data_IF_357588705892
#
_entry.id   IF_357588705892
#
_cell.length_a   1.000
_cell.length_b   1.000
_cell.length_c   1.000
_cell.angle_alpha   90.00
_cell.angle_beta   90.00
_cell.angle_gamma   90.00
#
_symmetry.space_group_name_H-M   'P 1'
#
loop_
_entity.id
_entity.type
_entity.pdbx_description
1 polymer ?
#
# COMPACT_ATOMS: atom_id res chain seq x y z
N UNK A 1 2.91 61.82 -39.05
CA UNK A 1 2.80 60.70 -38.31
C UNK A 1 1.98 60.48 -36.73
N UNK A 2 1.47 61.91 -36.57
CA UNK A 2 0.82 62.11 -35.43
C UNK A 2 -1.07 61.89 -35.35
N UNK A 3 -1.62 61.86 -36.83
CA UNK A 3 -2.69 61.48 -37.10
C UNK A 3 -3.49 59.88 -37.02
N UNK A 4 -2.71 58.97 -37.11
CA UNK A 4 -2.78 57.39 -36.51
C UNK A 4 -2.80 56.82 -35.07
N UNK A 5 -2.69 57.91 -34.28
CA UNK A 5 -2.86 57.45 -33.22
C UNK A 5 -4.37 58.29 -32.46
N UNK A 6 -4.68 58.75 -32.69
CA UNK A 6 -6.27 59.24 -32.99
C UNK A 6 -7.18 59.07 -33.77
N UNK A 7 -7.12 57.64 -34.17
CA UNK A 7 -7.95 56.98 -35.32
C UNK A 7 -9.24 56.58 -34.38
N UNK A 8 -10.56 57.19 -34.54
CA UNK A 8 -11.41 56.48 -33.49
C UNK A 8 -11.64 54.83 -34.05
N UNK A 9 -11.32 54.20 -35.31
CA UNK A 9 -11.68 53.24 -36.00
C UNK A 9 -10.77 52.17 -35.02
N UNK A 10 -8.80 53.08 -34.67
CA UNK A 10 -7.97 51.95 -34.27
C UNK A 10 -8.34 51.66 -32.68
N UNK A 11 -8.93 52.60 -32.27
CA UNK A 11 -9.32 53.16 -30.49
C UNK A 11 -11.13 51.75 -30.16
N UNK A 12 -11.75 52.26 -31.28
CA UNK A 12 -12.99 51.25 -30.99
C UNK A 12 -12.39 49.19 -31.09
N UNK A 13 -11.48 49.36 -32.60
CA UNK A 13 -10.99 47.90 -33.08
C UNK A 13 -10.07 47.70 -31.44
N UNK A 14 -8.84 48.24 -31.22
CA UNK A 14 -8.48 47.53 -29.42
C UNK A 14 -9.57 47.56 -28.48
N UNK A 15 -10.52 48.32 -28.18
CA UNK A 15 -11.47 48.54 -27.22
C UNK A 15 -12.30 46.96 -27.13
N UNK A 16 -12.44 46.51 -28.75
CA UNK A 16 -13.57 45.63 -28.70
C UNK A 16 -12.92 44.03 -28.40
N UNK A 17 -11.21 44.30 -28.99
CA UNK A 17 -10.23 43.29 -28.69
C UNK A 17 -10.04 43.02 -27.45
N UNK A 18 -10.19 44.11 -26.09
CA UNK A 18 -9.56 44.39 -24.91
C UNK A 18 -10.83 43.83 -24.10
N UNK A 19 -12.27 44.41 -24.84
CA UNK A 19 -13.49 43.45 -24.40
C UNK A 19 -13.59 42.27 -24.34
N UNK A 20 -13.14 42.23 -25.58
CA UNK A 20 -13.33 40.51 -26.03
C UNK A 20 -12.02 39.60 -25.33
N UNK A 21 -11.30 40.07 -24.81
CA UNK A 21 -10.09 39.39 -23.63
C UNK A 21 -10.54 39.71 -22.67
N UNK A 22 -10.70 40.67 -22.36
CA UNK A 22 -12.15 40.97 -20.54
C UNK A 22 -13.14 40.18 -20.78
N UNK A 23 -14.01 39.39 -22.08
CA UNK A 23 -14.91 39.13 -21.32
C UNK A 23 -14.46 37.33 -21.44
N UNK A 24 -13.74 37.20 -21.98
CA UNK A 24 -12.63 35.99 -22.12
C UNK A 24 -12.06 35.35 -20.71
N UNK A 25 -11.64 36.66 -20.26
CA UNK A 25 -10.93 36.29 -19.07
C UNK A 25 -11.89 36.20 -17.77
N UNK A 26 -13.10 37.53 -17.59
CA UNK A 26 -14.14 37.29 -16.79
C UNK A 26 -15.05 35.56 -17.15
N UNK A 27 -15.02 34.51 -18.49
CA UNK A 27 -15.41 33.84 -18.98
C UNK A 27 -14.38 32.41 -18.24
N UNK A 28 -12.89 32.90 -18.13
CA UNK A 28 -12.19 32.04 -17.58
C UNK A 28 -12.23 32.34 -15.95
N UNK A 29 -12.66 32.92 -15.48
CA UNK A 29 -12.56 33.40 -14.02
C UNK A 29 -13.83 32.67 -13.32
N UNK A 30 -15.22 32.92 -14.22
CA UNK A 30 -16.31 32.44 -13.47
C UNK A 30 -16.26 30.96 -14.22
N UNK A 31 -15.62 30.71 -15.06
CA UNK A 31 -15.25 29.09 -15.20
C UNK A 31 -14.43 28.95 -13.66
N UNK A 32 -13.65 29.16 -13.35
CA UNK A 32 -12.36 28.91 -12.09
C UNK A 32 -13.20 29.02 -10.92
N UNK A 33 -14.32 29.89 -10.84
CA UNK A 33 -15.28 29.93 -9.79
C UNK A 33 -16.49 28.67 -10.00
N UNK A 34 -16.84 28.11 -11.11
CA UNK A 34 -17.83 27.74 -10.98
C UNK A 34 -16.94 25.84 -11.09
N UNK A 35 -15.79 25.57 -11.03
CA UNK A 35 -15.17 24.25 -11.58
C UNK A 35 -15.47 24.31 -9.38
N UNK A 36 -16.60 23.06 -9.05
CA UNK A 36 -16.53 22.66 -7.71
C UNK A 36 -15.80 21.77 -7.22
N UNK A 37 -14.38 22.10 -7.89
CA UNK A 37 -13.18 20.62 -7.50
C UNK A 37 -12.37 21.28 -6.55
N UNK A 38 -12.30 22.32 -6.48
CA UNK A 38 -11.79 23.11 -5.09
C UNK A 38 -11.66 22.30 -3.84
N UNK A 39 -12.81 20.83 -3.86
CA UNK A 39 -13.07 20.11 -2.28
C UNK A 39 -12.52 19.00 -3.48
N UNK A 40 -11.18 18.25 -3.08
CA UNK A 40 -10.68 17.09 -2.50
C UNK A 40 -11.75 16.17 -2.50
N UNK A 41 -13.09 16.33 -1.76
CA UNK A 41 -13.78 15.10 -1.86
C UNK A 41 -14.82 15.38 -2.39
N UNK A 42 -14.93 16.42 -3.33
CA UNK A 42 -15.77 16.60 -4.46
C UNK A 42 -15.49 15.86 -5.89
N UNK A 43 -13.83 15.88 -5.66
CA UNK A 43 -12.79 15.58 -6.71
C UNK A 43 -12.98 13.94 -6.29
N UNK A 44 -12.84 13.47 -5.76
CA UNK A 44 -12.73 11.87 -5.45
C UNK A 44 -14.18 11.25 -5.26
N UNK A 45 -15.54 11.70 -5.31
CA UNK A 45 -16.47 11.26 -5.58
C UNK A 45 -16.93 11.02 -7.23
N UNK A 46 -16.53 12.37 -7.71
CA UNK A 46 -16.43 12.27 -9.26
C UNK A 46 -15.53 10.81 -10.12
N UNK A 47 -14.46 11.16 -9.53
CA UNK A 47 -12.95 9.81 -9.76
C UNK A 47 -13.82 8.59 -9.48
N UNK A 48 -14.32 8.23 -7.95
CA UNK A 48 -14.80 6.86 -7.64
C UNK A 48 -16.09 6.81 -8.24
N UNK A 49 -17.30 7.68 -9.17
CA UNK A 49 -18.87 7.53 -9.45
C UNK A 49 -18.04 6.99 -11.30
N UNK A 50 -16.96 8.25 -11.29
CA UNK A 50 -16.59 6.92 -12.82
C UNK A 50 -16.16 6.21 -12.77
N UNK A 51 -15.06 5.41 -11.87
CA UNK A 51 -14.72 4.21 -11.65
C UNK A 51 -15.90 3.35 -11.37
N UNK A 52 -17.21 3.66 -10.61
CA UNK A 52 -17.87 2.38 -10.43
C UNK A 52 -19.01 2.36 -11.17
N UNK A 53 -19.28 3.24 -12.48
CA UNK A 53 -20.49 3.54 -13.24
C UNK A 53 -20.05 1.71 -13.91
N UNK A 54 -21.10 0.76 -13.88
CA UNK A 54 -21.43 -0.17 -15.72
C UNK A 54 -21.65 0.74 -16.80
N UNK A 55 -20.74 0.48 -17.59
CA UNK A 55 -20.18 1.37 -18.47
C UNK A 55 -20.80 0.51 -19.77
N UNK A 56 -21.56 0.87 -21.11
CA UNK A 56 -21.45 0.14 -22.08
C UNK A 56 -20.26 0.45 -23.07
N UNK A 57 -20.77 -0.58 -23.92
CA UNK A 57 -19.66 -0.71 -24.60
C UNK A 57 -18.93 0.14 -25.56
N UNK A 58 -19.22 1.49 -25.52
CA UNK A 58 -18.58 2.73 -25.94
C UNK A 58 -18.04 3.97 -25.38
N UNK A 59 -18.22 3.31 -23.89
CA UNK A 59 -17.54 3.98 -23.11
C UNK A 59 -15.93 3.72 -23.16
N UNK A 60 -15.29 4.74 -23.24
CA UNK A 60 -13.59 5.07 -22.81
C UNK A 60 -13.91 5.85 -21.48
N UNK A 61 -12.94 4.68 -20.68
CA UNK A 61 -12.41 5.13 -19.31
C UNK A 61 -11.34 6.04 -19.39
N UNK A 62 -10.49 6.11 -19.88
CA UNK A 62 -9.05 6.46 -20.37
C UNK A 62 -9.34 8.17 -20.49
N UNK A 63 -10.24 8.09 -21.76
CA UNK A 63 -10.63 9.76 -22.06
C UNK A 63 -11.15 10.36 -21.18
N UNK A 64 -12.23 9.87 -19.84
CA UNK A 64 -12.62 10.18 -19.07
C UNK A 64 -11.83 10.57 -18.06
N UNK A 65 -10.81 9.53 -17.67
CA UNK A 65 -9.28 10.13 -16.29
C UNK A 65 -8.57 11.14 -17.10
N UNK A 66 -8.61 11.53 -18.71
CA UNK A 66 -8.09 12.40 -18.80
C UNK A 66 -8.54 13.69 -19.05
N UNK A 67 -10.15 13.87 -19.14
CA UNK A 67 -10.91 15.17 -18.96
C UNK A 67 -10.99 15.45 -17.45
N UNK A 68 -11.42 14.04 -16.58
CA UNK A 68 -11.27 14.59 -15.00
C UNK A 68 -9.56 15.01 -14.74
N UNK A 69 -8.47 14.94 -14.83
CA UNK A 69 -7.44 15.26 -14.72
C UNK A 69 -7.09 16.56 -15.23
N UNK A 70 -7.35 17.09 -16.56
CA UNK A 70 -7.80 18.35 -17.07
C UNK A 70 -8.26 19.82 -16.73
N UNK A 71 -9.43 18.81 -15.65
CA UNK A 71 -10.06 19.82 -15.37
C UNK A 71 -9.70 20.33 -14.01
N UNK A 72 -9.11 18.91 -13.47
CA UNK A 72 -8.23 19.47 -12.23
C UNK A 72 -6.95 20.53 -12.38
N UNK A 73 -6.01 20.36 -13.22
CA UNK A 73 -4.91 20.84 -13.65
C UNK A 73 -5.27 22.74 -13.95
N UNK A 74 -6.56 22.55 -14.46
CA UNK A 74 -7.08 24.20 -14.98
C UNK A 74 -7.33 24.58 -13.57
N UNK A 75 -7.62 24.13 -12.55
CA UNK A 75 -7.99 24.90 -11.34
C UNK A 75 -6.64 25.78 -10.93
N UNK A 76 -7.16 27.50 -10.79
CA UNK A 76 -6.13 28.05 -9.73
C UNK A 76 -6.46 28.47 -8.83
N UNK A 77 -5.89 27.78 -7.33
CA UNK A 77 -6.03 27.95 -6.23
C UNK A 77 -4.87 29.44 -5.94
N UNK A 78 -5.25 30.45 -4.99
CA UNK A 78 -5.02 31.30 -4.30
C UNK A 78 -4.59 31.84 -3.25
N UNK A 79 -5.36 30.81 -2.51
CA UNK A 79 -5.28 30.43 -1.15
C UNK A 79 -4.11 29.54 -0.46
N UNK A 80 -3.57 29.99 0.51
CA UNK A 80 -2.98 29.12 1.49
C UNK A 80 -3.28 28.15 1.95
N UNK A 81 -4.13 27.83 1.59
CA UNK A 81 -4.87 26.29 2.08
C UNK A 81 -4.23 24.83 0.79
N UNK A 82 -3.27 23.82 1.74
CA UNK A 82 -2.35 22.95 1.07
C UNK A 82 -2.83 22.22 -0.13
N UNK A 83 -2.34 22.99 -1.43
CA UNK A 83 -2.64 22.57 -2.26
C UNK A 83 -2.84 21.17 -2.94
N UNK A 84 -3.72 20.37 -2.76
CA UNK A 84 -4.37 19.47 -2.75
C UNK A 84 -4.07 18.53 -4.32
N UNK A 85 -4.32 19.29 -5.39
CA UNK A 85 -4.29 19.52 -7.33
C UNK A 85 -2.74 18.19 -7.70
N UNK A 86 -1.56 18.32 -7.44
CA UNK A 86 -0.89 17.29 -7.76
C UNK A 86 -1.12 15.61 -6.68
N UNK A 87 -1.87 15.76 -5.60
CA UNK A 87 -2.48 14.38 -5.05
C UNK A 87 -3.55 14.25 -5.60
N UNK A 88 -4.07 14.85 -6.39
CA UNK A 88 -5.63 14.41 -6.89
C UNK A 88 -5.30 14.06 -8.26
N UNK A 89 -4.39 14.51 -8.91
CA UNK A 89 -3.90 13.95 -10.49
C UNK A 89 -3.35 12.63 -10.14
N UNK A 90 -2.56 12.64 -8.92
CA UNK A 90 -1.81 11.31 -9.21
C UNK A 90 -2.78 10.32 -8.64
N UNK A 91 -4.27 10.38 -7.84
CA UNK A 91 -5.09 9.31 -7.87
C UNK A 91 -5.55 8.98 -9.47
N UNK A 92 -5.84 10.11 -10.42
CA UNK A 92 -6.37 9.78 -11.44
C UNK A 92 -4.86 9.35 -12.49
N UNK A 93 -3.61 9.49 -11.81
CA UNK A 93 -2.85 8.88 -13.07
C UNK A 93 -2.57 7.31 -12.20
N UNK A 94 -3.19 7.06 -11.08
CA UNK A 94 -3.34 5.37 -10.35
C UNK A 94 -4.13 4.81 -11.55
N UNK A 95 -5.45 5.69 -11.18
CA UNK A 95 -6.81 5.12 -12.05
C UNK A 95 -6.22 4.57 -13.93
N UNK A 96 -5.53 5.74 -14.18
CA UNK A 96 -4.85 5.68 -15.52
C UNK A 96 -3.85 4.24 -16.01
N UNK A 97 -3.00 4.26 -15.09
CA UNK A 97 -2.23 3.01 -15.06
C UNK A 97 -3.30 1.98 -14.74
N UNK A 98 -3.94 1.48 -13.96
CA UNK A 98 -4.83 0.33 -14.28
C UNK A 98 -5.83 0.07 -15.33
N UNK A 99 -6.73 1.45 -15.28
CA UNK A 99 -7.69 0.97 -16.46
C UNK A 99 -7.78 1.72 -17.88
N UNK A 100 -6.84 2.73 -18.14
CA UNK A 100 -6.14 3.51 -19.10
C UNK A 100 -5.57 2.57 -19.84
N UNK A 101 -4.98 3.12 -20.65
CA UNK A 101 -3.38 2.58 -21.67
C UNK A 101 -2.49 3.40 -21.41
N UNK A 102 -1.45 3.64 -22.50
CA UNK A 102 0.07 4.19 -22.02
C UNK A 102 -0.54 5.59 -22.73
N UNK A 103 -1.39 6.03 -23.52
CA UNK A 103 -1.59 7.28 -24.10
C UNK A 103 -2.37 7.71 -23.14
N UNK A 104 -2.99 7.57 -22.25
CA UNK A 104 -3.69 8.11 -21.32
C UNK A 104 -3.19 8.73 -20.02
N UNK A 105 -2.33 7.78 -19.94
CA UNK A 105 -0.90 8.00 -18.80
C UNK A 105 -0.39 9.00 -18.91
N UNK A 106 0.50 9.02 -20.27
CA UNK A 106 0.96 10.05 -21.18
C UNK A 106 0.52 11.64 -21.29
N UNK A 107 -0.42 11.22 -21.23
CA UNK A 107 -1.43 12.77 -21.39
C UNK A 107 -1.91 13.81 -20.25
N UNK A 108 -2.19 12.90 -19.13
CA UNK A 108 -2.25 13.02 -17.83
C UNK A 108 -0.79 13.63 -17.31
N UNK A 109 0.33 13.36 -17.73
CA UNK A 109 1.58 13.43 -17.11
C UNK A 109 1.84 14.95 -17.84
N UNK A 110 1.22 14.86 -19.28
CA UNK A 110 1.32 16.02 -20.00
C UNK A 110 0.96 17.98 -19.31
N UNK A 111 -0.28 17.33 -18.06
CA UNK A 111 -0.80 18.25 -17.43
C UNK A 111 0.40 19.20 -16.86
N UNK A 112 1.34 18.30 -16.29
CA UNK A 112 2.12 18.77 -14.99
C UNK A 112 2.74 20.24 -15.42
N UNK A 113 3.38 20.43 -16.97
CA UNK A 113 3.79 21.73 -17.05
C UNK A 113 2.51 23.14 -16.76
N UNK A 114 1.29 22.73 -17.00
CA UNK A 114 0.10 23.40 -17.17
C UNK A 114 -0.12 24.12 -15.70
N UNK A 115 -0.13 23.31 -14.27
CA UNK A 115 -0.09 23.50 -13.43
C UNK A 115 0.59 24.36 -12.49
N UNK A 116 -0.15 25.13 -12.12
CA UNK A 116 0.52 26.89 -11.63
C UNK A 116 1.88 26.39 -10.63
N UNK A 117 2.99 27.14 -10.29
CA UNK A 117 4.11 26.74 -9.26
C UNK A 117 3.72 26.62 -7.97
N UNK A 118 2.48 27.77 -7.63
CA UNK A 118 1.99 27.66 -6.13
C UNK A 118 1.15 26.70 -5.94
N UNK A 119 0.83 25.52 -6.99
CA UNK A 119 -0.23 24.55 -7.00
C UNK A 119 0.69 23.32 -6.78
N UNK A 120 1.89 23.33 -6.94
CA UNK A 120 2.95 22.01 -6.44
C UNK A 120 3.66 22.27 -5.32
N UNK A 121 3.14 22.31 -4.47
CA UNK A 121 3.21 21.88 -3.03
C UNK A 121 4.53 20.91 -2.86
N UNK A 122 5.51 21.38 -2.05
CA UNK A 122 6.50 20.66 -1.94
C UNK A 122 6.79 19.15 -1.65
N UNK A 123 5.57 18.15 -0.33
CA UNK A 123 5.55 17.18 -0.28
C UNK A 123 4.37 16.36 -1.02
N UNK A 124 3.59 17.03 -2.17
CA UNK A 124 2.89 16.23 -2.94
C UNK A 124 3.82 15.91 -4.36
N UNK A 125 5.21 16.83 -4.32
CA UNK A 125 5.91 17.33 -5.49
C UNK A 125 6.39 15.61 -6.02
N UNK A 126 6.87 15.19 -4.09
CA UNK A 126 7.81 14.20 -4.11
C UNK A 126 6.86 12.84 -4.38
N UNK A 127 5.41 12.87 -3.71
CA UNK A 127 5.01 11.71 -4.51
C UNK A 127 4.43 11.70 -5.77
N UNK A 128 4.66 12.58 -6.80
CA UNK A 128 3.87 12.66 -7.56
C UNK A 128 4.79 12.36 -8.67
N UNK A 129 6.04 12.94 -8.54
CA UNK A 129 7.40 12.37 -8.96
C UNK A 129 7.64 10.87 -8.95
N UNK A 130 7.48 10.05 -7.78
CA UNK A 130 8.00 9.03 -7.90
C UNK A 130 6.29 7.95 -8.55
N UNK A 131 5.32 8.56 -8.42
CA UNK A 131 4.45 8.44 -9.27
C UNK A 131 4.10 8.35 -10.85
N UNK A 132 5.27 9.23 -11.36
CA UNK A 132 6.14 9.33 -12.42
C UNK A 132 6.83 8.73 -12.95
N UNK A 133 7.49 8.34 -11.90
CA UNK A 133 9.05 6.93 -12.22
C UNK A 133 7.81 5.69 -12.43
N UNK A 134 7.22 5.86 -11.77
CA UNK A 134 6.08 4.43 -11.85
C UNK A 134 5.46 4.06 -13.24
N UNK A 135 4.87 5.21 -13.58
CA UNK A 135 4.50 4.97 -14.73
C UNK A 135 5.59 4.57 -15.91
N UNK A 136 6.33 5.09 -16.07
CA UNK A 136 7.91 5.14 -16.87
C UNK A 136 8.23 3.93 -16.82
N UNK A 137 8.23 2.95 -15.44
CA UNK A 137 8.67 1.66 -15.16
C UNK A 137 7.41 1.20 -16.10
N UNK A 138 6.04 1.17 -16.21
CA UNK A 138 4.84 0.58 -16.91
C UNK A 138 5.15 0.41 -18.22
N UNK A 139 5.50 1.82 -18.76
CA UNK A 139 6.34 1.91 -20.05
C UNK A 139 7.20 1.08 -20.50
N UNK A 140 8.05 1.12 -19.58
CA UNK A 140 9.42 0.35 -19.96
C UNK A 140 9.22 -1.40 -19.85
N UNK A 141 8.36 -1.81 -18.66
CA UNK A 141 8.02 -3.03 -18.37
C UNK A 141 7.99 -3.84 -19.73
N UNK A 142 7.26 -3.19 -21.05
CA UNK A 142 6.71 -4.21 -21.81
C UNK A 142 8.16 -4.05 -22.98
N UNK A 143 9.17 -3.48 -22.93
CA UNK A 143 10.05 -3.27 -23.85
C UNK A 143 11.46 -4.47 -23.08
N UNK A 144 11.85 -5.04 -24.40
CA UNK A 144 13.15 -5.66 -24.36
C UNK A 144 14.30 -4.72 -24.23
N UNK A 145 15.23 -5.15 -22.85
CA UNK A 145 16.27 -4.23 -22.58
C UNK A 145 16.50 -3.52 -21.29
N UNK A 146 17.30 -3.02 -20.41
CA UNK A 146 17.24 -2.03 -19.66
C UNK A 146 17.97 -1.17 -19.78
N UNK A 147 18.10 -0.11 -19.19
CA UNK A 147 18.90 1.65 -19.60
C UNK A 147 19.17 1.60 -18.52
N UNK A 148 20.53 1.84 -18.63
CA UNK A 148 21.46 2.45 -16.96
C UNK A 148 20.42 3.14 -16.18
N UNK A 149 19.75 4.41 -16.29
CA UNK A 149 18.87 4.96 -15.97
C UNK A 149 17.58 4.54 -14.88
N UNK A 150 17.69 2.89 -15.02
CA UNK A 150 16.23 2.46 -14.55
C UNK A 150 16.58 1.85 -12.62
N UNK A 151 17.84 1.87 -12.33
CA UNK A 151 18.42 1.64 -11.28
C UNK A 151 18.66 3.02 -9.82
N UNK A 152 18.48 3.77 -10.69
CA UNK A 152 18.23 5.19 -10.02
C UNK A 152 17.18 5.45 -9.93
N UNK A 153 16.12 5.14 -10.77
CA UNK A 153 14.55 4.97 -10.36
C UNK A 153 14.10 4.40 -9.35
N UNK A 154 14.45 3.25 -9.48
CA UNK A 154 14.21 2.33 -7.98
C UNK A 154 14.55 2.98 -6.67
N UNK A 155 15.85 3.22 -6.91
CA UNK A 155 16.19 3.78 -5.94
C UNK A 155 15.20 5.24 -5.06
N UNK A 156 15.35 6.28 -6.39
CA UNK A 156 14.21 6.90 -5.63
C UNK A 156 13.22 7.09 -5.54
N UNK A 157 12.86 5.85 -5.82
CA UNK A 157 10.81 4.90 -5.27
C UNK A 157 11.37 4.84 -3.97
N UNK A 158 12.28 3.93 -3.59
CA UNK A 158 12.58 3.18 -2.11
C UNK A 158 12.76 4.20 -1.26
N UNK A 159 13.31 5.44 -1.38
CA UNK A 159 14.20 6.86 -0.63
C UNK A 159 12.35 7.18 -0.48
N UNK A 160 11.10 7.72 -1.47
CA UNK A 160 10.37 8.23 -1.55
C UNK A 160 9.18 7.10 -0.24
N UNK A 161 9.44 5.56 -1.02
CA UNK A 161 8.56 4.80 0.17
C UNK A 161 9.41 4.85 1.83
N UNK A 162 10.23 5.07 2.10
CA UNK A 162 10.90 5.26 3.22
C UNK A 162 10.21 6.53 4.04
N UNK A 163 10.01 7.49 3.50
CA UNK A 163 9.66 8.95 4.25
C UNK A 163 7.86 8.60 4.68
N UNK A 164 7.30 7.55 3.91
CA UNK A 164 5.80 7.41 4.25
C UNK A 164 5.53 5.80 3.93
N UNK A 165 6.21 5.09 4.92
CA UNK A 165 6.26 3.23 4.23
C UNK A 165 4.78 2.91 4.05
N UNK A 166 3.59 3.58 4.87
CA UNK A 166 2.22 3.35 4.83
C UNK A 166 1.54 3.42 3.64
N UNK A 167 1.84 4.46 2.50
CA UNK A 167 1.19 5.06 2.00
C UNK A 167 2.29 4.40 0.17
N UNK A 168 3.64 4.28 0.71
CA UNK A 168 5.05 4.00 -0.17
C UNK A 168 4.87 2.16 -0.76
N UNK A 169 4.19 1.82 -0.12
CA UNK A 169 4.12 -0.37 -0.45
C UNK A 169 4.62 -0.26 -1.85
N UNK A 170 3.03 0.94 -3.31
CA UNK A 170 3.79 0.68 -4.12
C UNK A 170 4.67 1.16 -5.13
N UNK A 171 5.58 2.10 -4.23
CA UNK A 171 6.88 2.67 -5.11
C UNK A 171 7.93 1.58 -4.22
N UNK A 172 7.87 1.59 -3.19
CA UNK A 172 8.30 0.08 -2.76
C UNK A 172 8.70 -1.42 -3.88
N UNK A 173 7.44 -1.84 -3.58
CA UNK A 173 7.14 -2.82 -4.55
C UNK A 173 8.05 -2.88 -6.15
N UNK A 174 7.62 -1.36 -6.35
CA UNK A 174 7.99 -1.38 -8.24
C UNK A 174 9.44 -1.02 -7.95
N UNK A 175 10.39 -0.74 -6.64
CA UNK A 175 11.62 -0.30 -6.89
C UNK A 175 11.90 -1.63 -6.75
N UNK A 176 11.72 -2.88 -6.26
CA UNK A 176 11.93 -4.40 -5.93
C UNK A 176 11.64 -4.93 -7.23
N UNK A 177 10.56 -4.95 -8.15
CA UNK A 177 10.43 -5.53 -9.18
C UNK A 177 11.35 -4.76 -10.40
N UNK A 178 12.09 -3.53 -10.50
CA UNK A 178 13.26 -2.99 -11.11
C UNK A 178 14.19 -3.83 -10.62
N UNK A 179 14.43 -4.20 -9.32
CA UNK A 179 15.59 -4.61 -8.94
C UNK A 179 15.74 -6.03 -9.80
N UNK A 180 14.70 -6.99 -9.47
CA UNK A 180 14.31 -8.33 -9.76
C UNK A 180 14.47 -8.82 -11.15
N UNK A 181 13.85 -7.72 -11.86
CA UNK A 181 14.08 -7.78 -13.44
C UNK A 181 15.46 -7.66 -14.04
N UNK A 182 16.35 -6.45 -13.38
CA UNK A 182 18.07 -6.19 -13.57
C UNK A 182 18.71 -7.59 -13.03
N UNK A 183 17.92 -7.96 -12.28
CA UNK A 183 18.92 -9.49 -11.77
C UNK A 183 20.46 -8.95 -11.13
N UNK A 184 20.79 -9.77 -10.15
CA UNK A 184 22.05 -9.36 -8.99
C UNK A 184 21.93 -8.30 -8.09
N UNK A 185 20.56 -8.29 -7.68
CA UNK A 185 20.48 -7.16 -6.75
C UNK A 185 19.10 -8.23 -5.29
N UNK A 186 19.93 -8.72 -5.07
CA UNK A 186 18.69 -9.76 -3.88
C UNK A 186 19.39 -8.79 -2.87
N UNK A 187 20.53 -8.80 -2.55
CA UNK A 187 21.17 -7.77 -1.60
C UNK A 187 20.02 -6.38 -1.07
N UNK A 188 20.13 -6.28 -2.39
CA UNK A 188 19.17 -4.50 -2.31
C UNK A 188 17.57 -4.90 -1.83
N UNK A 189 17.01 -5.82 -2.34
CA UNK A 189 15.96 -6.25 -2.21
C UNK A 189 15.79 -6.41 -0.82
N UNK A 190 16.69 -7.39 -0.05
CA UNK A 190 16.60 -7.77 1.35
C UNK A 190 17.03 -6.40 2.23
N UNK A 191 17.60 -5.44 1.84
CA UNK A 191 18.00 -4.20 2.80
C UNK A 191 16.55 -3.24 2.50
N UNK A 192 16.02 -3.04 1.26
CA UNK A 192 14.70 -2.56 1.28
C UNK A 192 13.39 -3.55 2.07
N UNK A 193 13.44 -4.61 2.09
CA UNK A 193 12.75 -5.70 2.51
C UNK A 193 12.60 -5.32 4.35
N UNK A 194 13.70 -5.70 4.56
CA UNK A 194 14.09 -5.73 6.33
C UNK A 194 14.18 -3.66 6.74
N UNK A 195 14.35 -2.77 5.61
CA UNK A 195 14.40 -1.12 6.18
C UNK A 195 12.65 -0.84 6.04
N UNK A 196 11.57 -1.36 5.43
CA UNK A 196 9.97 -1.48 5.37
C UNK A 196 9.40 -1.58 6.39
N UNK A 197 10.00 -3.16 6.95
CA UNK A 197 9.35 -4.25 7.82
C UNK A 197 9.44 -3.54 8.92
N UNK A 198 10.88 -3.29 9.40
CA UNK A 198 11.70 -2.66 10.62
C UNK A 198 10.25 -1.69 11.27
N UNK A 199 10.00 -0.79 9.96
CA UNK A 199 8.91 1.00 10.55
C UNK A 199 7.92 0.35 10.19
N UNK A 200 7.19 -0.93 9.82
CA UNK A 200 6.01 -1.27 9.18
C UNK A 200 5.66 -2.42 9.20
N UNK A 201 5.77 -3.31 10.49
CA UNK A 201 5.47 -5.06 10.71
C UNK A 201 4.38 -5.32 10.12
N UNK A 202 3.02 -4.61 10.23
CA UNK A 202 1.65 -4.80 9.60
C UNK A 202 1.87 -5.31 8.06
N UNK A 203 2.66 -5.07 7.60
CA UNK A 203 2.89 -4.99 6.04
C UNK A 203 3.48 -6.34 5.48
N UNK A 204 4.19 -7.28 6.91
CA UNK A 204 4.57 -8.75 6.13
C UNK A 204 3.78 -9.13 5.66
N UNK A 205 2.36 -9.25 5.84
CA UNK A 205 1.47 -10.30 5.16
C UNK A 205 1.37 -9.61 3.70
N UNK A 206 1.69 -8.68 3.44
CA UNK A 206 1.55 -8.10 1.70
C UNK A 206 2.98 -8.04 1.08
N UNK A 207 4.05 -7.78 2.11
CA UNK A 207 5.11 -8.08 1.32
C UNK A 207 5.86 -10.06 1.14
N UNK A 208 5.39 -10.49 1.69
CA UNK A 208 5.39 -12.13 1.61
C UNK A 208 4.86 -12.25 0.48
N UNK A 209 3.49 -11.80 0.27
CA UNK A 209 2.52 -12.48 -1.14
C UNK A 209 3.35 -11.46 -2.20
N UNK A 210 4.01 -10.34 -1.67
CA UNK A 210 4.27 -9.57 -2.97
C UNK A 210 5.92 -10.72 -3.59
N UNK A 211 7.04 -10.59 -2.63
CA UNK A 211 8.14 -11.50 -3.02
C UNK A 211 7.87 -12.77 -3.57
N UNK A 212 7.33 -13.66 -2.81
CA UNK A 212 6.66 -14.56 -3.64
C UNK A 212 5.92 -14.32 -5.19
N UNK A 213 5.46 -13.08 -5.70
CA UNK A 213 5.06 -13.18 -7.22
C UNK A 213 6.24 -12.90 -8.10
N UNK A 214 7.64 -12.40 -7.38
CA UNK A 214 8.64 -12.25 -7.87
C UNK A 214 9.83 -13.47 -7.76
N UNK A 215 9.42 -14.34 -7.07
CA UNK A 215 10.33 -15.74 -6.99
C UNK A 215 11.63 -15.07 -5.87
N UNK A 216 11.23 -14.66 -4.85
CA UNK A 216 12.05 -14.12 -3.93
C UNK A 216 11.82 -15.20 -2.31
N UNK A 217 11.26 -16.55 -2.36
CA UNK A 217 11.16 -17.38 -1.61
C UNK A 217 12.28 -17.51 -0.49
N UNK A 218 13.32 -17.16 -0.39
CA UNK A 218 14.33 -16.73 0.80
C UNK A 218 14.45 -15.93 1.72
N UNK A 219 14.06 -14.45 0.92
CA UNK A 219 13.72 -13.24 1.43
C UNK A 219 12.11 -12.92 2.10
N UNK A 220 11.87 -14.10 1.52
CA UNK A 220 10.20 -14.11 2.80
C UNK A 220 10.80 -14.89 3.92
N UNK A 221 11.55 -16.44 3.83
CA UNK A 221 11.99 -17.02 5.20
C UNK A 221 12.42 -15.81 6.05
N UNK A 222 13.56 -15.14 5.73
CA UNK A 222 14.43 -13.90 6.62
C UNK A 222 13.26 -13.19 6.69
N UNK A 223 12.51 -12.32 6.28
CA UNK A 223 11.33 -11.46 6.47
C UNK A 223 10.81 -11.85 7.71
N UNK A 224 10.67 -12.89 7.41
CA UNK A 224 9.02 -13.47 8.79
C UNK A 224 9.95 -13.83 9.72
N UNK A 225 11.25 -14.37 9.91
CA UNK A 225 12.35 -14.23 10.70
C UNK A 225 12.44 -13.29 11.61
N UNK A 226 12.90 -11.88 10.45
CA UNK A 226 13.66 -10.76 10.96
C UNK A 226 11.93 -9.82 12.02
N UNK A 227 10.94 -10.10 11.36
CA UNK A 227 10.31 -9.07 11.74
C UNK A 227 9.43 -9.92 13.51
N UNK A 228 9.20 -11.33 13.26
CA UNK A 228 8.95 -12.51 14.51
C UNK A 228 9.72 -12.67 15.02
N UNK A 229 11.35 -12.48 15.48
CA UNK A 229 12.04 -12.71 16.11
C UNK A 229 12.21 -11.21 16.97
N UNK A 230 11.90 -9.92 16.36
CA UNK A 230 11.70 -8.64 16.88
C UNK A 230 11.03 -9.12 18.70
N UNK A 231 12.19 -8.35 19.46
CA UNK A 231 11.54 -7.97 20.91
C UNK A 231 10.36 -7.32 20.86
N UNK A 232 9.53 -6.05 20.14
CA UNK A 232 8.68 -5.31 20.03
C UNK A 232 8.40 -5.58 18.52
N UNK A 233 8.05 -6.56 18.19
CA UNK A 233 7.75 -6.78 16.29
C UNK A 233 6.58 -5.87 15.57
N UNK A 234 5.48 -5.77 16.99
CA UNK A 234 5.12 -4.57 16.24
C UNK A 234 3.87 -5.36 15.48
N UNK A 235 3.81 -6.97 15.49
CA UNK A 235 3.04 -7.58 14.48
C UNK A 235 1.81 -7.61 15.15
N UNK A 236 0.66 -7.57 14.80
CA UNK A 236 -0.57 -7.89 15.42
C UNK A 236 -0.48 -9.72 15.68
N UNK A 237 -1.03 -10.14 17.19
CA UNK A 237 -0.95 -11.87 17.39
C UNK A 237 -2.28 -11.89 16.67
N UNK A 238 -2.93 -11.56 15.73
CA UNK A 238 -3.86 -12.36 14.31
C UNK A 238 -2.85 -12.40 13.39
N UNK A 239 -1.65 -12.36 13.06
CA UNK A 239 -1.14 -12.43 11.74
C UNK A 239 -0.63 -13.60 11.52
N UNK A 240 -1.21 -13.75 10.19
CA UNK A 240 -0.82 -15.26 9.65
C UNK A 240 0.81 -15.87 9.70
N UNK A 241 1.77 -15.04 9.96
CA UNK A 241 3.01 -15.03 9.22
C UNK A 241 3.55 -16.17 11.28
N UNK A 242 2.91 -15.86 11.79
CA UNK A 242 2.89 -16.03 13.57
C UNK A 242 2.90 -18.03 13.19
N UNK A 243 2.13 -18.29 12.08
CA UNK A 243 1.81 -20.28 12.19
C UNK A 243 2.99 -20.55 11.62
N UNK A 244 3.54 -19.90 10.17
CA UNK A 244 4.90 -20.21 9.51
C UNK A 244 5.93 -19.69 10.05
N UNK A 245 6.05 -18.97 11.42
CA UNK A 245 7.26 -18.66 12.19
C UNK A 245 7.27 -19.91 13.45
N UNK A 246 6.09 -20.03 13.80
CA UNK A 246 5.87 -21.60 14.70
C UNK A 246 6.51 -22.85 14.42
N UNK A 247 5.98 -22.96 13.04
CA UNK A 247 6.22 -24.32 12.40
C UNK A 247 7.24 -24.83 12.42
N UNK A 248 8.43 -23.96 11.68
CA UNK A 248 9.94 -24.09 11.95
C UNK A 248 10.46 -24.23 13.22
N UNK A 249 10.06 -24.06 14.08
CA UNK A 249 10.32 -23.74 15.36
C UNK A 249 9.85 -24.85 16.32
N UNK A 250 9.05 -25.08 15.82
CA UNK A 250 8.12 -26.33 16.25
C UNK A 250 8.61 -27.87 15.82
N UNK A 251 9.36 -27.95 14.75
CA UNK A 251 9.60 -28.99 14.08
C UNK A 251 11.45 -29.29 14.31
N UNK A 252 12.08 -28.21 14.69
CA UNK A 252 13.42 -28.01 14.52
C UNK A 252 14.31 -27.29 15.67
N UNK A 253 13.28 -26.75 16.84
CA UNK A 253 13.68 -26.28 17.98
C UNK A 253 14.95 -25.65 18.45
N UNK A 254 16.10 -26.58 18.16
CA UNK A 254 17.32 -26.89 18.64
C UNK A 254 17.79 -25.74 17.82
N UNK A 255 17.39 -25.43 16.47
CA UNK A 255 18.50 -24.67 15.80
C UNK A 255 17.91 -23.06 15.93
N UNK A 256 16.77 -22.38 17.25
CA UNK A 256 16.82 -20.93 17.04
C UNK A 256 16.98 -20.83 18.39
N UNK A 257 18.00 -22.11 19.49
CA UNK A 257 18.15 -21.65 21.19
C UNK A 257 17.68 -23.08 21.66
N UNK A 258 17.16 -22.55 23.03
CA UNK A 258 17.09 -23.39 24.34
C UNK A 258 15.71 -24.29 23.61
N UNK A 259 16.05 -25.58 23.80
CA UNK A 259 14.24 -26.09 23.38
C UNK A 259 13.46 -25.49 23.83
N UNK A 260 13.30 -25.98 25.30
CA UNK A 260 12.32 -24.87 26.23
C UNK A 260 11.56 -24.15 25.89
N UNK A 261 12.46 -22.67 25.79
CA UNK A 261 12.42 -21.27 25.71
C UNK A 261 11.95 -21.04 24.62
N UNK A 262 12.03 -21.76 23.13
CA UNK A 262 11.65 -21.98 22.09
C UNK A 262 10.33 -21.89 21.65
N UNK A 263 10.18 -23.33 21.93
CA UNK A 263 8.68 -23.93 22.40
C UNK A 263 7.46 -22.88 23.44
N UNK A 264 7.71 -22.72 24.56
CA UNK A 264 7.33 -21.97 25.12
C UNK A 264 7.01 -20.50 24.35
N UNK A 265 8.06 -20.17 23.87
CA UNK A 265 7.65 -18.90 22.86
C UNK A 265 6.12 -19.09 22.15
N UNK A 266 7.06 -20.43 20.93
CA UNK A 266 5.45 -21.02 20.53
C UNK A 266 4.20 -21.14 20.95
N UNK A 267 4.24 -21.93 21.88
CA UNK A 267 2.81 -21.60 22.94
C UNK A 267 2.09 -20.53 22.95
N UNK A 268 3.29 -19.44 23.78
CA UNK A 268 2.52 -18.36 23.73
C UNK A 268 1.70 -17.20 22.48
N UNK A 269 2.84 -17.50 21.90
CA UNK A 269 2.11 -16.67 20.32
C UNK A 269 0.88 -17.84 19.81
N UNK A 270 0.97 -19.07 19.44
CA UNK A 270 -0.19 -19.87 19.03
C UNK A 270 -1.72 -19.26 19.92
N UNK A 271 -1.49 -19.20 21.02
CA UNK A 271 -2.99 -19.26 22.22
C UNK A 271 -3.52 -17.66 21.65
N UNK A 272 -2.01 -16.82 21.97
CA UNK A 272 -2.40 -15.60 21.48
C UNK A 272 -2.84 -15.33 19.97
N UNK A 273 -2.57 -16.09 19.17
CA UNK A 273 -3.21 -16.11 17.54
C UNK A 273 -4.79 -16.41 17.51
N UNK A 274 -4.69 -18.21 18.45
CA UNK A 274 -6.50 -18.18 18.30
C UNK A 274 -7.20 -17.38 19.42
N UNK A 275 -6.66 -16.52 20.14
CA UNK A 275 -8.16 -16.04 20.55
C UNK A 275 -8.74 -15.12 19.75
N UNK A 276 -8.07 -14.89 18.37
CA UNK A 276 -8.98 -14.07 17.30
C UNK A 276 -9.69 -14.92 16.59
N UNK A 277 -10.84 -14.15 16.35
CA UNK A 277 -12.02 -14.83 16.23
C UNK A 277 -11.93 -15.37 14.20
N UNK A 278 -11.50 -14.92 14.04
CA UNK A 278 -10.99 -15.36 12.51
C UNK A 278 -10.06 -16.60 12.39
N UNK A 279 -9.47 -16.52 13.59
CA UNK A 279 -8.13 -17.74 13.47
C UNK A 279 -8.26 -19.09 14.01
N UNK A 280 -10.06 -19.00 15.20
CA UNK A 280 -10.40 -20.05 15.35
C UNK A 280 -10.14 -21.20 14.43
N UNK A 281 -10.58 -21.21 13.27
CA UNK A 281 -10.75 -22.34 12.15
C UNK A 281 -9.20 -22.78 11.64
N UNK A 282 -7.98 -22.04 12.06
CA UNK A 282 -7.19 -22.37 11.41
C UNK A 282 -6.06 -23.92 11.92
N UNK A 283 -6.43 -25.09 10.85
CA UNK A 283 -5.76 -26.65 11.86
C UNK A 283 -4.74 -26.16 11.92
N UNK A 284 -4.04 -25.98 11.17
CA UNK A 284 -2.22 -25.73 11.74
C UNK A 284 -1.86 -24.98 12.49
N UNK A 285 -2.57 -24.13 13.40
CA UNK A 285 -2.08 -23.30 14.58
C UNK A 285 -2.73 -24.33 15.74
N UNK A 286 -3.61 -25.10 15.64
CA UNK A 286 -4.10 -25.93 16.62
C UNK A 286 -3.11 -27.64 16.34
N UNK A 287 -2.78 -27.74 15.67
CA UNK A 287 -1.75 -29.18 15.46
C UNK A 287 -0.45 -28.61 15.57
N UNK A 288 0.38 -27.45 16.12
CA UNK A 288 1.51 -26.93 15.75
C UNK A 288 1.44 -26.52 17.66
N UNK A 289 0.10 -25.57 18.32
CA UNK A 289 -0.29 -25.71 19.35
C UNK A 289 -0.02 -27.32 20.22
N UNK A 290 -0.83 -28.42 20.23
CA UNK A 290 -0.96 -29.16 20.58
C UNK A 290 0.83 -29.77 20.84
N UNK A 291 1.10 -29.74 19.62
CA UNK A 291 2.30 -30.32 19.46
C UNK A 291 3.65 -29.76 20.21
N UNK A 292 3.55 -28.82 20.45
CA UNK A 292 4.73 -27.75 21.28
C UNK A 292 4.14 -27.93 22.85
N UNK A 293 2.59 -28.11 22.64
CA UNK A 293 2.32 -27.80 24.90
C UNK A 293 2.96 -28.98 25.15
N UNK A 294 3.43 -30.31 24.26
CA UNK A 294 3.80 -32.09 25.40
C UNK A 294 5.07 -31.72 25.44
N UNK A 295 5.92 -30.58 25.60
CA UNK A 295 7.21 -30.38 25.52
C UNK A 295 7.63 -29.40 26.17
N UNK A 296 6.85 -28.57 26.76
CA UNK A 296 7.12 -27.13 27.93
C UNK A 296 6.34 -27.73 29.11
N UNK A 297 6.82 -26.95 30.04
CA UNK A 297 6.33 -27.36 31.48
C UNK A 297 4.83 -26.94 31.60
N UNK A 298 4.24 -27.82 32.37
CA UNK A 298 2.89 -27.57 32.61
C UNK A 298 2.86 -26.33 33.75
N UNK A 299 3.56 -25.87 34.33
CA UNK A 299 3.62 -24.70 34.96
C UNK A 299 3.71 -23.39 34.29
N UNK A 300 4.07 -23.71 33.02
CA UNK A 300 4.15 -22.00 32.01
C UNK A 300 2.93 -22.33 31.65
N UNK A 301 1.68 -23.11 31.43
CA UNK A 301 0.41 -22.82 30.83
C UNK A 301 -0.33 -22.47 31.70
N UNK A 302 -0.54 -22.42 33.07
CA UNK A 302 -0.94 -22.40 34.25
C UNK A 302 -1.88 -20.49 34.06
N UNK A 303 -0.71 -19.76 33.42
CA UNK A 303 -0.91 -17.91 33.15
C UNK A 303 -1.56 -17.98 31.87
N UNK A 304 -1.26 -18.61 31.15
CA UNK A 304 -2.18 -18.42 29.54
C UNK A 304 -3.09 -19.33 29.50
N UNK A 305 -3.87 -20.40 30.54
CA UNK A 305 -5.12 -20.92 30.81
C UNK A 305 -5.76 -20.29 31.47
N UNK A 306 -5.39 -19.92 32.75
CA UNK A 306 -6.28 -18.73 33.85
C UNK A 306 -7.11 -17.29 33.08
N UNK A 307 -6.30 -16.70 32.47
CA UNK A 307 -6.88 -15.97 31.38
C UNK A 307 -8.27 -16.60 30.60
N UNK A 308 -8.11 -17.52 29.93
CA UNK A 308 -8.61 -18.38 28.91
C UNK A 308 -9.91 -19.56 29.28
N UNK A 309 -9.96 -19.77 30.61
CA UNK A 309 -10.16 -20.80 30.82
C UNK A 309 -12.09 -20.76 30.91
N UNK A 310 -12.92 -19.38 31.08
CA UNK A 310 -14.22 -19.49 31.15
C UNK A 310 -14.49 -19.38 29.59
N UNK A 311 -14.13 -18.76 29.24
CA UNK A 311 -14.72 -18.41 27.48
C UNK A 311 -13.85 -19.09 26.12
N UNK A 312 -12.83 -19.80 26.65
CA UNK A 312 -11.95 -20.46 25.15
C UNK A 312 -12.69 -21.52 24.79
N UNK A 313 -12.82 -22.51 25.31
CA UNK A 313 -14.08 -23.45 25.18
C UNK A 313 -15.25 -23.52 24.65
N UNK A 314 -16.07 -22.03 24.86
CA UNK A 314 -17.29 -21.89 24.04
C UNK A 314 -16.93 -21.09 23.31
N UNK A 315 -15.70 -20.50 22.87
CA UNK A 315 -15.03 -19.95 21.64
C UNK A 315 -14.53 -20.46 20.55
N UNK A 316 -14.23 -21.83 20.89
CA UNK A 316 -13.56 -22.57 19.80
C UNK A 316 -14.65 -23.77 19.50
N UNK A 317 -15.65 -23.24 19.16
CA UNK A 317 -16.61 -24.50 18.64
C UNK A 317 -16.64 -24.42 17.27
N UNK A 318 -16.00 -24.20 16.38
CA UNK A 318 -15.96 -24.10 14.77
C UNK A 318 -15.86 -25.06 14.59
N UNK A 319 -15.93 -25.49 13.30
CA UNK A 319 -16.06 -27.09 12.70
C UNK A 319 -13.78 -26.73 12.13
N UNK A 320 -13.21 -27.87 11.94
CA UNK A 320 -12.22 -28.05 12.34
C UNK A 320 -11.84 -29.88 11.15
N UNK A 321 -11.23 -29.72 10.32
CA UNK A 321 -10.52 -30.79 9.87
C UNK A 321 -10.81 -32.09 11.08
N UNK A 322 -10.54 -33.48 10.76
CA UNK A 322 -10.70 -34.59 11.88
C UNK A 322 -9.00 -34.21 12.64
N UNK A 323 -8.08 -34.22 12.14
CA UNK A 323 -6.70 -34.10 12.60
C UNK A 323 -6.84 -32.79 13.91
N UNK A 324 -6.99 -31.66 13.61
CA UNK A 324 -6.81 -30.40 14.08
C UNK A 324 -8.19 -30.50 14.92
N UNK A 325 -9.63 -31.42 14.89
CA UNK A 325 -10.52 -31.06 15.74
C UNK A 325 -9.81 -32.35 16.94
N UNK A 326 -9.21 -33.54 16.72
CA UNK A 326 -9.03 -34.11 17.64
C UNK A 326 -7.88 -33.89 18.30
N UNK A 327 -6.41 -33.03 17.83
CA UNK A 327 -5.42 -31.91 18.58
C UNK A 327 -6.52 -30.67 19.51
N UNK A 328 -7.46 -30.20 19.33
CA UNK A 328 -8.17 -29.53 20.17
C UNK A 328 -8.67 -30.07 21.56
N UNK A 329 -9.69 -31.00 21.18
CA UNK A 329 -10.07 -31.92 22.09
C UNK A 329 -8.93 -32.25 23.45
N UNK A 330 -8.19 -33.02 22.80
CA UNK A 330 -7.03 -33.53 23.45
C UNK A 330 -6.53 -32.06 24.51
N UNK A 331 -6.08 -31.26 23.84
CA UNK A 331 -5.44 -30.25 24.32
C UNK A 331 -6.46 -29.65 25.41
N UNK A 332 -7.50 -29.46 25.00
CA UNK A 332 -8.71 -28.59 26.27
C UNK A 332 -8.99 -30.01 26.99
N UNK A 333 -8.83 -30.86 27.10
CA UNK A 333 -9.18 -32.36 27.75
C UNK A 333 -8.09 -31.90 28.87
N UNK A 334 -6.58 -31.76 28.44
CA UNK A 334 -5.33 -31.78 29.39
C UNK A 334 -5.47 -30.45 30.29
N UNK A 335 -5.80 -29.39 29.42
CA UNK A 335 -5.62 -28.06 30.17
C UNK A 335 -6.83 -27.84 31.22
N UNK A 336 -8.23 -28.49 31.17
CA UNK A 336 -9.17 -28.58 32.30
C UNK A 336 -8.44 -28.99 33.45
N UNK A 337 -7.66 -29.81 33.21
CA UNK A 337 -7.16 -30.85 34.58
C UNK A 337 -5.83 -29.77 35.01
N UNK A 338 -5.65 -28.81 34.43
CA UNK A 338 -4.42 -27.70 34.76
C UNK A 338 -5.08 -26.93 36.15
N UNK A 339 -4.82 -26.90 37.35
CA UNK A 339 -5.34 -25.97 38.39
C UNK A 339 -4.85 -24.64 37.59
N UNK A 340 -6.60 -23.70 38.29
CA UNK A 340 -6.71 -22.17 37.92
C UNK A 340 -6.28 -21.59 39.55
N UNK A 341 -5.50 -20.81 39.40
CA UNK A 341 -5.24 -20.39 41.24
C UNK A 341 -5.94 -19.26 41.21
#
# INVERSE_FOLDING_TARGET
MTQLANSELLRMVSETIEKSKQGWNELNYKIQFLIYYDSPIAFFMALQSTLAKKHEKSFDMGNRLVLLATMQAMIYTTTTAKNTILMQLSEVLIAAMICGDLSHVSAILALEPSIHRYNKGYDNAAIWNAYKLVAEYEEWKGRTGFGGMILNTAQTLLEVAEIDPARGTLFFETACKIWAKVGRCEDKIAEAVSSILRRCPQLLGRVTAFLKSIDYDHEIEVAIEEVCDAKDSGLHPSDAAWVDWCRTRVERPERFGQRLQVLDRCVNILFKFLDYGSNRGNAQAWVLLHTAVQFVDPSSLVPLWSERYDWWPRFHTVSLPSEAATRRSELLAALAETPIE
#
